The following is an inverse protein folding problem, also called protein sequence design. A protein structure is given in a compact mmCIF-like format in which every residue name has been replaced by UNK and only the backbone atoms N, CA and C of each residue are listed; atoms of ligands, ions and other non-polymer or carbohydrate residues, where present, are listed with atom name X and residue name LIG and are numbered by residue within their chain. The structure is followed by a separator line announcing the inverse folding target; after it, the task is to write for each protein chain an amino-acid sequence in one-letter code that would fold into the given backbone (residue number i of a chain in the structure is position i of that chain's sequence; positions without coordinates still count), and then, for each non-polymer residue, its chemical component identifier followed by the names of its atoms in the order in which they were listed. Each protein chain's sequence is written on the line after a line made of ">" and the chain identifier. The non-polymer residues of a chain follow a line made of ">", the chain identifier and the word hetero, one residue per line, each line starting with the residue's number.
data_IF_024928954484
#
_entry.id   IF_024928954484
#
_cell.length_a   1.000
_cell.length_b   1.000
_cell.length_c   1.000
_cell.angle_alpha   90.00
_cell.angle_beta   90.00
_cell.angle_gamma   90.00
#
_symmetry.space_group_name_H-M   'P 1'
#
loop_
_entity.id
_entity.type
_entity.pdbx_description
1 polymer ?
#
# COMPACT_ATOMS: atom_id res chain seq x y z
N UNK A 1 -0.72 -10.11 -14.66
CA UNK A 1 0.04 -11.08 -13.46
C UNK A 1 0.49 -10.52 -13.04
N UNK A 2 0.42 -11.08 -11.55
CA UNK A 2 0.67 -10.64 -10.43
C UNK A 2 1.93 -10.17 -10.08
N UNK A 3 2.36 -8.40 -9.43
CA UNK A 3 3.78 -8.45 -9.12
C UNK A 3 4.21 -8.66 -7.81
N UNK A 4 6.24 -8.83 -7.89
CA UNK A 4 6.56 -9.13 -6.90
C UNK A 4 6.49 -8.29 -5.57
N UNK A 5 6.55 -8.48 -4.26
CA UNK A 5 6.17 -7.47 -3.38
C UNK A 5 7.27 -6.63 -3.14
N UNK A 6 7.03 -5.41 -2.80
CA UNK A 6 8.14 -4.81 -2.64
C UNK A 6 9.41 -5.05 -1.76
N UNK A 7 10.76 -5.43 -1.54
CA UNK A 7 11.74 -5.56 -0.98
C UNK A 7 12.32 -4.76 -0.03
N UNK A 8 11.76 -3.22 0.27
CA UNK A 8 12.33 -2.24 0.88
C UNK A 8 11.38 -1.64 0.85
N UNK A 9 11.56 -0.29 1.97
CA UNK A 9 10.88 1.17 2.30
C UNK A 9 10.59 1.85 0.88
N UNK A 10 11.41 2.12 0.74
CA UNK A 10 12.01 2.87 -0.82
C UNK A 10 11.44 2.35 -1.93
N UNK A 11 10.96 1.18 -1.85
CA UNK A 11 10.37 0.64 -3.39
C UNK A 11 8.98 0.63 -3.10
N UNK A 12 8.56 0.09 -1.43
CA UNK A 12 7.15 0.62 -0.88
C UNK A 12 6.42 1.51 -1.30
N UNK A 13 6.95 3.17 -0.89
CA UNK A 13 7.06 4.19 -1.23
C UNK A 13 7.09 4.45 -3.01
N UNK A 14 7.92 4.01 -3.69
CA UNK A 14 7.82 4.17 -5.09
C UNK A 14 6.41 3.75 -5.71
N UNK A 15 6.45 2.19 -4.89
CA UNK A 15 4.47 1.56 -5.56
C UNK A 15 3.94 2.53 -5.43
N UNK A 16 3.73 3.07 -4.18
CA UNK A 16 2.55 4.40 -4.05
C UNK A 16 2.54 5.52 -4.89
N UNK A 17 3.78 6.02 -4.72
CA UNK A 17 3.87 7.36 -6.17
C UNK A 17 3.68 6.76 -7.04
N UNK A 18 3.80 5.76 -7.59
CA UNK A 18 3.17 4.99 -9.26
C UNK A 18 2.03 4.84 -9.51
N UNK A 19 1.17 5.03 -8.17
CA UNK A 19 -0.51 5.27 -7.97
C UNK A 19 -0.49 6.12 -7.86
N UNK A 20 0.06 7.87 -7.63
CA UNK A 20 -0.15 8.66 -7.29
C UNK A 20 -0.72 8.79 -6.01
N UNK A 21 -0.07 7.96 -4.92
CA UNK A 21 -0.60 7.94 -3.57
C UNK A 21 0.92 8.48 -3.32
N UNK A 22 0.62 9.61 -2.66
CA UNK A 22 2.00 10.38 -1.79
C UNK A 22 2.10 9.80 0.17
N UNK A 23 2.78 8.75 0.38
CA UNK A 23 2.73 8.03 1.67
C UNK A 23 4.39 8.99 2.26
N UNK A 24 3.78 9.05 3.63
CA UNK A 24 5.10 9.35 4.36
C UNK A 24 5.96 8.23 4.71
N UNK A 25 7.14 7.97 5.37
CA UNK A 25 7.67 7.31 5.57
C UNK A 25 7.17 5.94 6.30
N UNK A 26 6.45 6.47 7.53
CA UNK A 26 6.39 5.60 8.55
C UNK A 26 4.94 4.79 7.94
N UNK A 27 4.15 5.26 6.83
CA UNK A 27 2.72 4.70 6.20
C UNK A 27 3.87 3.35 5.28
N UNK A 28 4.57 4.04 4.24
CA UNK A 28 5.24 3.21 3.60
C UNK A 28 6.17 1.88 4.51
N UNK A 29 6.64 2.26 5.90
CA UNK A 29 7.22 1.03 6.51
C UNK A 29 6.35 0.51 7.23
N UNK A 30 4.88 0.82 7.65
CA UNK A 30 4.18 -0.26 7.80
C UNK A 30 3.26 -0.84 7.46
N UNK A 31 3.43 -0.50 5.98
CA UNK A 31 2.67 -1.56 4.47
C UNK A 31 4.19 -2.33 4.43
N UNK A 32 5.05 -1.95 4.29
CA UNK A 32 6.10 -2.93 3.65
C UNK A 32 6.09 -3.86 4.91
N UNK A 33 6.07 -3.51 6.48
CA UNK A 33 6.21 -4.72 7.63
C UNK A 33 4.84 -5.50 7.10
N UNK A 34 3.75 -5.35 7.21
CA UNK A 34 2.39 -5.98 6.31
C UNK A 34 2.55 -6.79 5.51
N UNK A 35 3.14 -6.77 4.37
CA UNK A 35 3.43 -7.18 3.12
C UNK A 35 4.46 -8.34 3.09
N UNK A 36 5.63 -7.94 3.47
CA UNK A 36 6.42 -9.01 4.38
C UNK A 36 5.99 -9.92 4.97
N UNK A 37 5.44 -9.64 6.03
CA UNK A 37 5.32 -10.86 7.24
C UNK A 37 3.96 -11.35 6.88
N UNK A 38 2.99 -10.58 5.76
CA UNK A 38 1.41 -11.49 5.54
C UNK A 38 0.69 -11.25 6.52
N UNK A 39 0.61 -10.22 7.15
CA UNK A 39 0.28 -9.54 8.81
C UNK A 39 -0.89 -8.42 7.74
N UNK A 40 -2.48 -8.43 8.38
CA UNK A 40 -3.19 -7.54 8.29
C UNK A 40 -2.81 -6.17 8.96
N UNK A 41 -3.03 -5.09 7.92
CA UNK A 41 -2.48 -3.60 7.98
C UNK A 41 -4.11 -2.76 8.17
N UNK A 42 -4.38 -2.35 9.40
CA UNK A 42 -5.85 -1.59 9.36
C UNK A 42 -5.06 0.00 9.37
N UNK A 43 -6.13 0.75 8.43
CA UNK A 43 -5.48 2.22 8.68
C UNK A 43 -6.46 2.87 9.27
N UNK A 44 -6.35 3.71 10.31
CA UNK A 44 -7.67 5.08 11.28
C UNK A 44 -6.98 6.47 10.74
N UNK A 45 -7.85 7.00 10.09
CA UNK A 45 -7.69 8.37 10.20
C UNK A 45 -9.19 9.06 9.92
N UNK A 46 -8.39 10.52 10.13
CA UNK A 46 -9.66 11.28 9.39
C UNK A 46 -10.10 11.09 8.33
N UNK A 47 -11.25 11.28 7.56
CA UNK A 47 -12.07 11.27 6.66
C UNK A 47 -11.48 11.96 5.60
N UNK A 48 -11.18 11.39 4.42
CA UNK A 48 -10.48 11.92 3.47
C UNK A 48 -9.07 12.26 3.00
N UNK A 49 -8.15 11.26 4.18
CA UNK A 49 -6.87 11.07 4.31
C UNK A 49 -6.50 9.89 3.45
N UNK A 50 -7.15 9.48 2.02
CA UNK A 50 -7.16 8.52 1.50
C UNK A 50 -6.87 6.93 2.10
N UNK A 51 -7.14 6.84 3.27
CA UNK A 51 -7.52 5.66 3.31
C UNK A 51 -8.25 4.66 2.46
N UNK A 52 -8.96 5.11 1.69
CA UNK A 52 -9.63 3.95 0.42
C UNK A 52 -8.84 3.79 -0.19
N UNK A 53 -8.05 5.09 -0.79
CA UNK A 53 -7.25 5.14 -2.13
C UNK A 53 -5.72 4.41 -1.86
N UNK A 54 -5.35 4.17 -0.96
CA UNK A 54 -4.48 3.14 -0.89
C UNK A 54 -4.26 2.20 -1.01
N UNK A 55 -5.77 1.19 -0.45
CA UNK A 55 -6.21 0.06 -1.17
C UNK A 55 -5.93 -0.43 -2.68
N UNK A 56 -6.95 0.85 -3.08
CA UNK A 56 -6.41 0.83 -5.22
C UNK A 56 -5.39 0.75 -5.60
N UNK A 57 -4.34 1.27 -5.09
CA UNK A 57 -3.35 1.64 -5.57
C UNK A 57 -2.28 0.63 -5.22
N UNK A 58 -2.19 -0.26 -4.03
CA UNK A 58 -1.59 -1.43 -3.74
C UNK A 58 -1.99 -2.35 -4.88
N UNK A 59 -3.40 -2.26 -4.81
CA UNK A 59 -4.04 -3.86 -5.34
C UNK A 59 -3.32 -3.43 -6.79
N UNK A 60 -3.63 -2.30 -7.78
CA UNK A 60 -3.33 -2.05 -8.89
C UNK A 60 -1.65 -2.05 -9.34
N UNK A 61 -1.18 -1.91 -7.98
CA UNK A 61 0.73 -1.82 -8.29
C UNK A 61 1.02 -3.08 -7.96
N UNK A 62 0.34 -4.18 -7.36
CA UNK A 62 0.94 -5.54 -7.08
C UNK A 62 -0.09 -5.91 -8.12
N UNK A 63 -0.93 -5.86 -8.98
CA UNK A 63 -1.59 -7.06 -10.11
C UNK A 63 -2.65 -7.41 -9.31
N UNK A 64 -3.11 -7.49 -8.34
CA UNK A 64 -4.30 -8.24 -7.34
C UNK A 64 -5.55 -7.60 -7.48
N UNK A 65 -6.40 -8.31 -6.88
CA UNK A 65 -7.75 -7.88 -7.13
C UNK A 65 -8.29 -7.13 -5.59
N UNK A 66 -9.09 -5.97 -6.06
CA UNK A 66 -9.50 -5.22 -4.56
C UNK A 66 -10.53 -5.72 -4.49
N UNK A 67 -10.87 -6.35 -3.52
CA UNK A 67 -12.68 -6.95 -2.70
C UNK A 67 -12.81 -5.62 -1.69
N UNK A 68 -14.10 -5.31 -2.48
CA UNK A 68 -14.60 -4.32 -1.42
C UNK A 68 -16.39 -4.64 -1.05
N UNK A 69 -16.50 -4.43 0.96
CA UNK A 69 -16.89 -5.27 0.96
C UNK A 69 -18.17 -3.82 1.02
#
# INVERSE_FOLDING_TARGET
>A
MAHPLPSSIDETQKLLASGDYVADRSLATSLFLALAMRRPLFLEGEAGVGKTEIGKVIAQGLGRELIRL
#
